data_IF_733908452285
#
_entry.id   IF_733908452285
#
_cell.length_a   1.000
_cell.length_b   1.000
_cell.length_c   1.000
_cell.angle_alpha   90.00
_cell.angle_beta   90.00
_cell.angle_gamma   90.00
#
_symmetry.space_group_name_H-M   'P 1'
#
loop_
_entity.id
_entity.type
_entity.pdbx_description
1 polymer ?
#
# COMPACT_ATOMS: atom_id res chain seq x y z
N UNK A 1 0.10 13.17 -10.58
CA UNK A 1 0.95 14.00 -10.24
C UNK A 1 1.41 13.61 -9.05
N UNK A 2 2.49 13.70 -8.75
CA UNK A 2 3.44 13.06 -7.38
C UNK A 2 4.40 14.40 -6.76
N UNK A 3 3.71 14.50 -5.34
CA UNK A 3 4.11 15.40 -4.27
C UNK A 3 5.04 14.88 -3.66
N UNK A 4 6.24 15.07 -2.51
CA UNK A 4 6.73 14.59 -1.54
C UNK A 4 6.45 15.30 -0.15
N UNK A 5 5.84 14.77 0.91
CA UNK A 5 5.14 15.69 2.05
C UNK A 5 6.15 16.36 2.56
N UNK A 6 7.65 16.48 2.00
CA UNK A 6 7.97 17.74 2.74
C UNK A 6 8.05 18.86 1.59
N UNK A 7 7.95 18.19 0.32
CA UNK A 7 7.61 19.93 -0.77
C UNK A 7 6.05 20.53 -0.37
N UNK A 8 5.27 19.64 -0.04
CA UNK A 8 4.16 20.28 0.53
C UNK A 8 3.91 21.32 1.71
N UNK A 9 5.05 20.68 2.80
CA UNK A 9 5.15 21.20 3.84
C UNK A 9 6.06 22.48 3.87
N UNK A 10 6.87 22.61 2.58
CA UNK A 10 7.64 24.09 2.59
C UNK A 10 6.71 25.05 1.92
N UNK A 11 6.00 24.28 1.06
CA UNK A 11 5.22 25.50 0.34
C UNK A 11 3.53 25.42 0.31
N UNK A 12 3.54 26.12 1.31
CA UNK A 12 1.50 26.03 1.80
C UNK A 12 0.97 26.26 0.79
N UNK A 13 -0.41 24.89 0.63
CA UNK A 13 -1.15 25.33 -0.21
C UNK A 13 -0.98 24.53 -1.24
N UNK A 14 0.28 24.12 -1.89
CA UNK A 14 0.68 23.50 -2.92
C UNK A 14 -0.39 22.22 -3.25
N UNK A 15 -0.75 21.52 -2.48
CA UNK A 15 -1.66 20.55 -2.49
C UNK A 15 -3.16 20.69 -2.82
N UNK A 16 -3.43 22.15 -2.45
CA UNK A 16 -4.87 22.79 -2.77
C UNK A 16 -5.14 23.09 -3.88
N UNK A 17 -4.09 23.79 -4.40
CA UNK A 17 -4.01 24.05 -5.67
C UNK A 17 -3.65 23.36 -6.92
N UNK A 18 -3.15 22.34 -6.88
CA UNK A 18 -2.93 21.33 -7.52
C UNK A 18 -4.42 20.46 -7.48
N UNK A 19 -4.98 20.22 -5.92
CA UNK A 19 -6.34 19.32 -6.06
C UNK A 19 -7.10 20.44 -7.09
N UNK A 20 -7.33 21.52 -6.89
CA UNK A 20 -8.36 22.40 -7.40
C UNK A 20 -7.58 23.02 -8.58
N UNK A 21 -6.72 22.29 -9.39
CA UNK A 21 -6.67 22.76 -10.92
C UNK A 21 -7.44 21.75 -11.82
N UNK A 22 -8.48 22.30 -12.63
CA UNK A 22 -9.37 21.96 -14.15
C UNK A 22 -8.33 20.67 -14.56
N UNK A 23 -8.14 19.69 -14.87
CA UNK A 23 -7.89 18.78 -15.58
C UNK A 23 -8.66 19.05 -16.92
N UNK A 24 -7.20 19.52 -18.32
CA UNK A 24 -8.08 19.85 -19.53
C UNK A 24 -8.14 18.10 -20.35
N UNK A 25 -7.98 17.59 -20.02
CA UNK A 25 -7.66 16.10 -20.74
C UNK A 25 -7.95 14.63 -19.93
N UNK A 26 -8.41 14.56 -19.01
CA UNK A 26 -9.32 13.80 -18.50
C UNK A 26 -10.72 14.41 -17.54
N UNK A 27 -11.50 13.80 -16.93
CA UNK A 27 -12.08 13.40 -16.23
C UNK A 27 -11.90 13.94 -14.58
N UNK A 28 -10.64 13.12 -14.20
CA UNK A 28 -10.08 13.17 -12.82
C UNK A 28 -8.75 13.08 -13.12
N UNK A 29 -7.74 13.86 -11.77
CA UNK A 29 -6.71 13.69 -12.01
C UNK A 29 -6.09 13.00 -10.61
N UNK A 30 -4.95 12.09 -10.83
CA UNK A 30 -4.54 11.45 -9.21
C UNK A 30 -3.64 12.61 -8.50
N UNK A 31 -3.42 13.02 -8.01
CA UNK A 31 -2.31 13.30 -6.53
C UNK A 31 -1.88 12.27 -5.37
N UNK A 32 -0.76 12.32 -5.61
CA UNK A 32 0.18 11.30 -4.86
C UNK A 32 1.25 11.80 -3.76
N UNK A 33 0.87 12.28 -3.06
CA UNK A 33 1.44 12.79 -2.04
C UNK A 33 2.24 11.53 -0.95
N UNK A 34 4.02 11.17 -1.38
CA UNK A 34 4.39 10.65 -0.79
C UNK A 34 5.39 10.57 0.68
N UNK A 35 5.95 9.78 1.20
CA UNK A 35 6.81 10.26 2.15
C UNK A 35 6.44 10.98 3.66
N UNK A 36 4.67 11.07 3.48
CA UNK A 36 3.72 11.46 4.56
C UNK A 36 4.24 11.34 5.93
N UNK A 37 4.18 11.82 7.14
CA UNK A 37 5.29 12.32 8.53
C UNK A 37 4.44 12.79 9.52
N UNK A 38 3.12 13.09 8.85
CA UNK A 38 2.40 13.82 9.93
C UNK A 38 2.85 15.70 9.71
N UNK A 39 3.21 15.95 8.81
CA UNK A 39 3.27 17.29 8.38
C UNK A 39 2.37 18.62 8.76
N UNK A 40 2.12 19.64 9.07
CA UNK A 40 1.34 20.72 9.34
C UNK A 40 0.79 21.30 8.41
N UNK A 41 1.42 21.78 7.32
CA UNK A 41 0.24 22.09 6.07
C UNK A 41 0.17 21.24 5.40
N UNK A 42 0.48 19.85 5.22
CA UNK A 42 -0.18 18.71 4.39
C UNK A 42 -1.86 18.71 5.32
N UNK A 43 -1.29 18.55 6.38
CA UNK A 43 -2.52 18.57 7.78
C UNK A 43 -3.72 19.35 7.11
N UNK A 44 -3.73 20.54 7.07
CA UNK A 44 -4.42 21.84 7.25
C UNK A 44 -5.27 21.44 5.57
N UNK A 45 -3.77 21.69 4.64
CA UNK A 45 -5.09 21.46 3.00
C UNK A 45 -5.65 20.13 3.28
N UNK A 46 -5.57 18.95 3.68
CA UNK A 46 -6.38 17.73 3.86
C UNK A 46 -7.55 18.12 4.12
N UNK A 47 -7.45 19.07 5.59
CA UNK A 47 -9.01 19.88 6.44
C UNK A 47 -9.19 20.13 5.55
N UNK A 48 -9.11 21.45 4.87
CA UNK A 48 -9.84 22.17 3.75
C UNK A 48 -10.38 21.51 2.91
N UNK A 49 -9.29 20.13 2.05
CA UNK A 49 -10.24 19.59 1.16
C UNK A 49 -11.05 18.55 1.54
N UNK A 50 -11.47 17.66 2.51
CA UNK A 50 -12.30 17.46 3.06
C UNK A 50 -13.56 18.18 3.59
N UNK A 51 -13.13 19.41 3.94
CA UNK A 51 -14.88 20.39 4.10
C UNK A 51 -15.47 20.32 2.87
N UNK A 52 -14.24 20.62 1.77
CA UNK A 52 -14.47 21.68 0.22
C UNK A 52 -13.76 20.31 -0.62
N UNK A 53 -14.48 19.53 -1.03
CA UNK A 53 -13.77 18.36 -1.31
C UNK A 53 -13.30 19.16 -3.39
N UNK A 54 -12.28 18.71 -3.51
CA UNK A 54 -12.06 18.74 -5.02
C UNK A 54 -13.07 17.69 -6.28
N UNK A 55 -13.42 18.75 -7.24
CA UNK A 55 -14.50 17.55 -8.12
C UNK A 55 -13.77 16.68 -8.77
N UNK A 56 -12.41 16.79 -9.34
CA UNK A 56 -12.13 16.53 -10.50
C UNK A 56 -10.63 15.59 -10.53
N UNK A 57 -10.51 15.35 -8.81
CA UNK A 57 -9.03 14.76 -8.16
C UNK A 57 -9.18 13.68 -7.29
N UNK A 58 -8.34 13.14 -7.05
CA UNK A 58 -8.46 12.05 -6.32
C UNK A 58 -6.97 12.04 -5.28
N UNK A 59 -7.03 12.29 -4.13
CA UNK A 59 -5.89 12.04 -3.48
C UNK A 59 -5.31 10.99 -2.65
N UNK A 60 -4.02 10.56 -2.74
CA UNK A 60 -3.76 9.62 -2.19
C UNK A 60 -2.41 9.95 -1.51
N UNK A 61 -2.34 9.30 -0.22
CA UNK A 61 -1.15 10.02 0.55
C UNK A 61 -0.42 8.77 1.31
N UNK A 62 0.49 8.42 1.17
CA UNK A 62 1.54 7.23 1.41
C UNK A 62 2.21 7.77 2.44
N UNK A 63 1.96 7.50 3.89
CA UNK A 63 2.45 7.87 5.03
C UNK A 63 3.22 6.53 5.39
N UNK A 64 3.83 6.86 6.36
CA UNK A 64 5.08 6.02 7.19
C UNK A 64 3.86 5.26 8.24
N UNK A 65 3.84 4.80 9.67
CA UNK A 65 3.43 4.62 10.75
C UNK A 65 3.10 5.96 11.41
N UNK A 66 2.18 6.15 11.20
CA UNK A 66 0.92 7.49 11.81
C UNK A 66 0.24 7.06 13.29
N UNK A 67 1.32 7.64 14.54
CA UNK A 67 0.11 7.40 15.62
C UNK A 67 -0.92 7.95 15.29
N UNK A 68 -2.39 7.98 16.45
CA UNK A 68 -3.49 7.98 16.67
C UNK A 68 -3.28 9.49 16.84
N UNK A 69 -2.50 10.69 17.24
CA UNK A 69 -2.32 11.90 17.65
C UNK A 69 -1.84 12.48 16.75
N UNK A 70 -1.33 11.69 15.48
CA UNK A 70 -0.91 12.69 14.38
C UNK A 70 -2.42 13.33 13.70
N UNK A 71 -2.54 14.79 13.57
CA UNK A 71 -3.23 15.70 12.86
C UNK A 71 -3.51 15.10 11.91
N UNK A 72 -2.82 14.47 10.94
CA UNK A 72 -3.29 14.01 9.14
C UNK A 72 -4.01 13.25 9.52
N UNK A 73 -3.42 12.13 10.38
CA UNK A 73 -4.68 10.89 10.82
C UNK A 73 -5.64 10.74 11.52
N UNK A 74 -6.10 11.99 12.10
CA UNK A 74 -7.58 12.19 13.31
C UNK A 74 -7.88 12.69 11.98
N UNK A 75 -7.58 13.32 10.85
CA UNK A 75 -8.70 14.36 9.88
C UNK A 75 -8.99 13.34 8.86
N UNK A 76 -8.37 12.52 8.62
CA UNK A 76 -8.65 11.71 7.44
C UNK A 76 -9.48 10.74 8.34
N UNK A 77 -9.51 10.20 9.30
CA UNK A 77 -10.46 9.38 10.12
C UNK A 77 -11.72 9.91 10.99
N UNK A 78 -11.94 11.37 10.85
CA UNK A 78 -12.71 11.78 11.20
C UNK A 78 -13.46 12.35 9.95
N UNK A 79 -13.22 12.24 8.67
CA UNK A 79 -13.81 13.01 7.52
C UNK A 79 -14.81 11.84 6.87
N UNK A 80 -16.25 12.01 6.34
CA UNK A 80 -16.92 11.04 6.21
C UNK A 80 -16.45 10.61 4.33
N UNK A 81 -15.53 11.43 3.57
CA UNK A 81 -15.24 11.39 2.47
C UNK A 81 -13.74 10.99 2.35
N UNK A 82 -12.83 10.48 3.30
CA UNK A 82 -11.72 9.92 3.21
C UNK A 82 -11.50 9.03 4.29
N UNK A 83 -10.82 8.06 4.36
CA UNK A 83 -10.35 6.96 4.68
C UNK A 83 -8.85 6.63 4.99
N UNK A 84 -8.50 6.44 6.45
CA UNK A 84 -7.55 6.31 6.31
C UNK A 84 -7.19 4.50 6.15
N UNK A 85 -6.53 4.06 5.66
CA UNK A 85 -6.01 2.57 5.56
C UNK A 85 -4.30 1.78 5.98
N UNK A 86 -4.35 1.61 7.35
CA UNK A 86 -3.49 1.21 8.03
C UNK A 86 -2.70 -0.46 7.35
N UNK A 87 -1.35 0.26 6.15
CA UNK A 87 -0.75 -0.78 6.25
C UNK A 87 0.35 -1.46 6.72
N UNK A 88 -0.01 -2.12 7.53
CA UNK A 88 0.51 -2.85 9.36
C UNK A 88 2.19 -3.15 7.93
N UNK A 89 3.02 -3.64 8.66
CA UNK A 89 3.70 -4.28 8.13
C UNK A 89 3.72 -5.67 8.90
N UNK A 90 3.44 -6.43 7.63
CA UNK A 90 2.84 -7.76 7.73
C UNK A 90 3.22 -9.07 8.86
N UNK A 91 2.46 -8.69 10.33
CA UNK A 91 3.43 -9.09 11.46
C UNK A 91 3.21 -10.61 11.30
N UNK A 92 4.72 -11.06 11.04
CA UNK A 92 4.96 -12.01 10.69
C UNK A 92 4.18 -13.68 10.35
N UNK A 93 3.19 -13.05 9.35
CA UNK A 93 2.65 -14.14 8.74
C UNK A 93 3.37 -15.18 8.29
N UNK A 94 3.67 -16.13 8.95
CA UNK A 94 4.24 -17.70 9.07
C UNK A 94 4.71 -17.42 7.01
N UNK A 95 5.74 -18.24 6.63
CA UNK A 95 6.03 -18.48 5.49
C UNK A 95 5.45 -19.48 4.65
N UNK A 96 4.78 -20.27 6.05
CA UNK A 96 4.00 -21.25 5.52
C UNK A 96 2.27 -20.40 5.39
N UNK A 97 2.17 -19.88 5.69
CA UNK A 97 0.61 -19.17 5.24
C UNK A 97 0.25 -18.73 4.11
N UNK A 98 1.71 -18.04 3.51
CA UNK A 98 2.02 -17.63 2.31
C UNK A 98 2.65 -18.67 1.07
N UNK A 99 2.66 -19.80 1.71
CA UNK A 99 2.80 -21.26 1.04
C UNK A 99 1.64 -21.65 0.83
N UNK A 100 0.78 -21.83 1.69
CA UNK A 100 -0.67 -22.49 1.70
C UNK A 100 -1.27 -21.68 0.63
N UNK A 101 -1.22 -20.18 0.98
CA UNK A 101 -2.35 -19.53 0.02
C UNK A 101 -1.67 -19.46 -1.40
N UNK A 102 -0.75 -19.61 -1.98
CA UNK A 102 -0.19 -20.03 -3.34
C UNK A 102 -0.58 -21.15 -3.60
N UNK A 103 -0.05 -22.52 -2.98
CA UNK A 103 -0.72 -23.55 -3.71
C UNK A 103 -2.32 -23.26 -3.44
N UNK A 104 -2.89 -23.15 -2.62
CA UNK A 104 -4.29 -22.91 -2.58
C UNK A 104 -4.98 -22.61 -3.71
N UNK A 105 -4.00 -21.56 -4.49
CA UNK A 105 -5.38 -20.92 -5.53
C UNK A 105 -4.99 -21.59 -6.47
N UNK A 106 -3.41 -22.30 -6.53
CA UNK A 106 -3.41 -23.53 -7.82
C UNK A 106 -4.08 -24.31 -7.63
N UNK A 107 -4.77 -24.91 -6.78
CA UNK A 107 -5.67 -26.44 -6.21
C UNK A 107 -4.00 -27.18 -6.05
N UNK A 108 -3.09 -27.14 -5.54
CA UNK A 108 -1.94 -27.89 -5.20
C UNK A 108 -1.28 -28.59 -3.66
N UNK A 109 -0.39 -29.43 -3.81
CA UNK A 109 -0.06 -30.01 -2.32
C UNK A 109 1.54 -29.80 -1.94
N UNK A 110 2.01 -29.91 -1.08
CA UNK A 110 3.28 -29.75 -1.36
C UNK A 110 3.96 -30.93 0.00
N UNK A 111 4.83 -31.47 -0.32
CA UNK A 111 5.36 -32.67 0.28
C UNK A 111 5.88 -32.06 1.87
N UNK A 112 6.37 -32.10 2.79
CA UNK A 112 7.03 -31.65 4.16
C UNK A 112 8.30 -31.75 3.48
N UNK A 113 8.97 -32.27 2.84
CA UNK A 113 10.47 -32.13 3.19
C UNK A 113 10.68 -31.03 2.16
N UNK A 114 9.76 -30.92 0.86
CA UNK A 114 9.40 -29.89 -0.05
C UNK A 114 9.68 -28.64 0.43
N UNK A 115 8.67 -28.48 1.30
CA UNK A 115 8.67 -27.03 2.14
C UNK A 115 9.94 -27.33 2.93
N UNK A 116 10.33 -27.57 3.68
CA UNK A 116 11.20 -27.40 4.49
C UNK A 116 12.77 -27.27 3.74
N UNK A 117 12.81 -27.76 2.53
CA UNK A 117 13.89 -27.06 1.72
C UNK A 117 13.59 -26.09 1.06
N UNK A 118 12.07 -25.21 0.70
CA UNK A 118 11.76 -23.90 0.47
C UNK A 118 11.79 -22.94 1.58
N UNK A 119 11.68 -23.30 2.65
CA UNK A 119 12.02 -22.71 3.83
C UNK A 119 13.69 -22.27 3.82
N UNK A 120 14.27 -22.76 3.58
CA UNK A 120 15.67 -23.35 3.83
C UNK A 120 16.33 -22.16 2.62
N UNK A 121 16.03 -21.84 1.51
CA UNK A 121 16.32 -21.47 0.76
C UNK A 121 15.29 -20.14 0.12
N UNK A 122 14.76 -19.82 0.80
CA UNK A 122 13.73 -18.51 1.07
C UNK A 122 14.63 -17.65 1.87
N UNK A 123 15.00 -16.13 1.57
CA UNK A 123 15.10 -15.17 1.97
C UNK A 123 14.39 -14.99 3.81
N UNK A 124 14.74 -13.23 3.97
CA UNK A 124 14.11 -12.60 4.91
C UNK A 124 13.01 -11.90 4.19
N UNK A 125 13.27 -11.57 3.14
CA UNK A 125 12.88 -10.68 2.21
C UNK A 125 11.09 -11.73 1.91
N UNK A 126 9.78 -11.32 2.40
CA UNK A 126 8.48 -11.81 1.76
C UNK A 126 8.26 -11.40 0.45
N UNK A 127 8.23 -10.62 -0.07
CA UNK A 127 7.66 -10.04 -1.96
C UNK A 127 8.89 -10.62 -2.11
N UNK A 128 9.79 -10.92 -2.57
CA UNK A 128 10.49 -12.04 -2.70
C UNK A 128 10.04 -13.23 -2.64
N UNK A 129 10.13 -13.29 -2.02
CA UNK A 129 9.50 -15.07 -1.59
C UNK A 129 8.30 -15.77 -1.80
N UNK A 130 7.41 -14.73 -1.96
CA UNK A 130 5.85 -14.44 -2.96
C UNK A 130 6.66 -14.83 -4.19
N UNK A 131 7.08 -14.54 -4.55
CA UNK A 131 7.29 -14.08 -5.92
C UNK A 131 8.33 -15.74 -6.33
N UNK A 132 9.47 -16.45 -5.55
CA UNK A 132 10.03 -17.49 -5.97
C UNK A 132 8.82 -18.34 -5.90
N UNK A 133 7.64 -18.54 -4.73
CA UNK A 133 6.89 -19.29 -4.68
C UNK A 133 5.62 -19.63 -5.78
N UNK A 134 5.52 -18.26 -5.94
CA UNK A 134 4.88 -18.37 -7.51
C UNK A 134 5.72 -19.05 -8.70
N UNK A 135 6.71 -18.91 -9.02
CA UNK A 135 7.42 -19.31 -9.62
C UNK A 135 7.66 -20.78 -9.56
N UNK A 136 7.81 -21.16 -8.23
CA UNK A 136 7.85 -22.80 -8.46
C UNK A 136 6.32 -23.21 -8.65
N UNK A 137 5.38 -22.69 -8.28
CA UNK A 137 3.66 -23.19 -8.55
C UNK A 137 3.65 -23.07 -9.67
N UNK A 138 3.84 -22.00 -10.63
CA UNK A 138 4.04 -21.92 -12.37
C UNK A 138 4.90 -23.46 -12.97
N UNK A 139 5.74 -23.20 -12.34
CA UNK A 139 6.82 -24.54 -12.61
C UNK A 139 6.33 -25.87 -12.57
N UNK A 140 5.48 -26.19 -11.40
CA UNK A 140 5.07 -27.22 -11.34
C UNK A 140 3.23 -27.16 -12.07
N UNK A 141 2.95 -26.10 -12.78
CA UNK A 141 1.70 -25.96 -13.20
C UNK A 141 1.19 -27.58 -14.23
N UNK A 142 -0.21 -28.46 -13.57
CA UNK A 142 -0.81 -29.25 -14.10
C UNK A 142 -0.27 -30.68 -13.34
N UNK A 143 0.38 -30.04 -12.38
CA UNK A 143 0.71 -31.57 -11.15
C UNK A 143 -0.28 -31.12 -10.24
N UNK A 144 -0.23 -32.20 -9.21
CA UNK A 144 -1.81 -32.10 -8.25
C UNK A 144 0.02 -31.85 -6.81
N UNK A 145 1.13 -32.03 -6.11
CA UNK A 145 1.55 -32.04 -5.68
C UNK A 145 3.63 -31.89 -6.35
N UNK A 146 3.98 -30.61 -5.53
CA UNK A 146 5.16 -30.37 -5.58
C UNK A 146 5.89 -31.24 -4.38
N UNK A 147 7.11 -31.91 -4.78
CA UNK A 147 8.02 -32.42 -4.14
C UNK A 147 9.51 -32.67 -4.49
N UNK A 148 10.26 -33.42 -3.79
CA UNK A 148 11.95 -33.41 -4.23
C UNK A 148 12.03 -34.25 -5.29
#
# INVERSE_FOLDING_TARGET
>A
VRLEGSEVDRDEGLLLDEARTVPMFSDRRLLWVRNASGQKALADDVKALTAEPARDAIILIEAGDLKKGVGLRAIVEAADNAMALPCYADEARDIDGVIDAELSKAGMSMTMEARQALRRNLGGDRLASRGEIEKLVLYAHGQNEIGL
#
